data_IF_661748682315
#
_entry.id   IF_661748682315
#
_cell.length_a   1.000
_cell.length_b   1.000
_cell.length_c   1.000
_cell.angle_alpha   90.00
_cell.angle_beta   90.00
_cell.angle_gamma   90.00
#
_symmetry.space_group_name_H-M   'P 1'
#
loop_
_entity.id
_entity.type
_entity.pdbx_description
1 polymer ?
#
# COMPACT_ATOMS: atom_id res chain seq x y z
N UNK A 1 5.68 -6.21 45.69
CA UNK A 1 7.00 -5.36 45.35
C UNK A 1 6.66 -5.24 44.04
N UNK A 2 6.29 -3.55 43.70
CA UNK A 2 5.62 -2.89 42.02
C UNK A 2 7.42 -2.79 41.53
N UNK A 3 7.27 -3.79 40.60
CA UNK A 3 8.21 -3.86 39.85
C UNK A 3 8.51 -2.58 38.95
N UNK A 4 9.40 -1.55 39.76
CA UNK A 4 9.29 0.39 38.50
C UNK A 4 9.43 -0.61 37.69
N UNK A 5 8.69 -0.14 36.09
CA UNK A 5 9.07 0.04 34.87
C UNK A 5 10.47 1.05 34.33
N UNK A 6 11.30 0.35 34.12
CA UNK A 6 12.62 1.46 33.59
C UNK A 6 12.49 2.19 32.66
N UNK A 7 12.75 3.66 33.57
CA UNK A 7 12.72 5.15 32.12
C UNK A 7 12.83 4.73 31.02
N UNK A 8 12.40 5.12 29.75
CA UNK A 8 12.32 5.03 28.92
C UNK A 8 13.46 5.48 28.09
N UNK A 9 14.14 5.08 27.78
CA UNK A 9 15.60 4.97 26.46
C UNK A 9 15.69 5.69 25.67
N UNK A 10 15.80 7.02 25.38
CA UNK A 10 15.72 7.78 24.20
C UNK A 10 16.27 7.10 22.61
N UNK A 11 15.30 6.45 22.40
CA UNK A 11 15.15 5.68 20.84
C UNK A 11 15.36 7.06 19.94
N UNK A 12 16.66 7.25 18.80
CA UNK A 12 16.22 7.86 17.59
C UNK A 12 15.53 7.28 16.68
N UNK A 13 14.25 7.12 16.85
CA UNK A 13 13.07 6.71 16.37
C UNK A 13 13.41 7.40 14.62
N UNK A 14 13.52 6.85 13.66
CA UNK A 14 13.84 7.26 12.68
C UNK A 14 12.26 7.90 11.78
N UNK A 15 11.11 7.64 12.21
CA UNK A 15 10.03 7.56 12.11
C UNK A 15 9.15 8.88 12.93
N UNK A 16 10.18 9.75 13.45
CA UNK A 16 9.42 10.90 13.89
C UNK A 16 8.63 11.89 12.46
N UNK A 17 7.28 12.21 13.59
CA UNK A 17 6.69 13.04 12.16
C UNK A 17 7.45 14.16 11.30
N UNK A 18 7.43 13.49 9.76
CA UNK A 18 8.50 14.01 8.91
C UNK A 18 9.78 14.36 8.96
N UNK A 19 10.87 13.54 8.80
CA UNK A 19 12.40 13.84 8.33
C UNK A 19 12.67 15.03 7.52
N UNK A 20 13.51 15.73 7.69
CA UNK A 20 13.69 17.26 6.79
C UNK A 20 13.74 16.63 4.85
N UNK A 21 12.75 16.86 4.54
CA UNK A 21 11.97 17.08 3.42
C UNK A 21 11.11 15.39 3.11
N UNK A 22 10.73 15.33 3.97
CA UNK A 22 9.39 14.33 3.70
C UNK A 22 8.27 15.29 3.30
N UNK A 23 6.96 15.03 2.29
CA UNK A 23 6.13 15.37 1.82
C UNK A 23 4.89 15.23 3.05
N UNK A 24 3.67 16.60 3.30
CA UNK A 24 2.86 16.56 3.93
C UNK A 24 1.96 15.16 3.69
N UNK A 25 0.79 14.66 5.07
CA UNK A 25 0.43 13.74 4.60
C UNK A 25 -0.85 13.39 5.52
N UNK A 26 -1.79 14.10 4.76
CA UNK A 26 -3.35 14.23 5.61
C UNK A 26 -4.08 13.06 5.22
N UNK A 27 -4.23 12.08 6.21
CA UNK A 27 -4.67 11.37 5.98
C UNK A 27 -6.45 11.65 5.89
N UNK A 28 -6.98 10.35 5.28
CA UNK A 28 -8.64 10.99 4.78
C UNK A 28 -9.18 12.04 4.17
N UNK A 29 -8.14 12.77 3.43
CA UNK A 29 -8.45 13.57 2.75
C UNK A 29 -9.26 13.59 1.35
N UNK A 30 -9.46 14.39 0.95
CA UNK A 30 -11.07 14.67 0.35
C UNK A 30 -10.55 13.73 -1.02
N UNK A 31 -9.34 13.90 -1.69
CA UNK A 31 -8.43 13.67 -3.11
C UNK A 31 -7.11 13.20 -3.05
N UNK A 32 -6.71 12.24 -3.51
CA UNK A 32 -5.15 11.94 -3.70
C UNK A 32 -4.07 13.02 -3.26
N UNK A 33 -4.52 14.40 -3.95
CA UNK A 33 -3.36 15.61 -3.77
C UNK A 33 -3.34 16.16 -2.49
N UNK A 34 -4.76 16.56 -2.09
CA UNK A 34 -5.04 17.06 -0.91
C UNK A 34 -4.39 15.81 0.43
N UNK A 35 -4.56 14.40 0.21
CA UNK A 35 -4.08 13.57 1.06
C UNK A 35 -2.64 13.83 1.17
N UNK A 36 -1.90 14.30 -0.02
CA UNK A 36 0.10 14.06 -0.53
C UNK A 36 0.38 12.28 -0.39
N UNK A 37 1.26 12.30 -0.80
CA UNK A 37 1.84 10.97 -1.19
C UNK A 37 2.16 10.17 0.14
N UNK A 38 1.86 9.01 0.10
CA UNK A 38 2.25 7.50 0.64
C UNK A 38 3.94 7.77 0.23
N UNK A 39 4.69 7.84 1.38
CA UNK A 39 6.29 7.77 1.01
C UNK A 39 6.91 6.41 1.88
N UNK A 40 6.79 5.17 1.86
CA UNK A 40 7.50 4.18 2.39
C UNK A 40 9.02 3.18 1.56
N UNK A 41 9.63 4.59 1.08
CA UNK A 41 11.15 4.44 0.42
C UNK A 41 12.54 4.07 1.26
N UNK A 42 12.93 3.27 0.68
CA UNK A 42 14.26 2.83 1.05
C UNK A 42 15.68 3.37 0.45
N UNK A 43 14.94 4.40 -0.02
CA UNK A 43 16.28 5.07 -0.57
C UNK A 43 16.69 5.80 0.24
N UNK A 44 15.88 6.88 0.43
CA UNK A 44 16.13 8.37 0.83
C UNK A 44 15.42 8.56 2.05
N UNK A 45 15.59 7.38 3.14
CA UNK A 45 14.71 7.24 4.66
C UNK A 45 14.16 8.70 4.96
N UNK A 46 14.88 10.21 4.54
CA UNK A 46 14.59 10.89 5.10
C UNK A 46 12.78 11.95 4.81
N UNK A 47 12.47 10.83 3.58
CA UNK A 47 11.19 11.89 2.83
C UNK A 47 10.29 10.57 2.98
N UNK A 48 10.14 9.58 4.17
CA UNK A 48 9.29 8.60 4.65
C UNK A 48 8.61 9.59 5.68
N UNK A 49 7.29 9.09 5.32
CA UNK A 49 5.57 9.53 6.19
C UNK A 49 5.07 8.62 6.03
N UNK A 50 5.02 7.23 6.13
CA UNK A 50 4.65 6.20 6.41
C UNK A 50 5.59 5.20 7.65
N UNK A 51 5.51 4.24 8.23
CA UNK A 51 6.06 3.07 8.66
C UNK A 51 5.99 1.69 7.66
N UNK A 52 7.52 1.05 7.74
CA UNK A 52 7.47 0.02 6.85
C UNK A 52 8.01 0.47 5.23
N UNK A 53 8.97 -0.77 4.72
CA UNK A 53 9.40 -0.51 3.27
C UNK A 53 8.46 -1.28 2.23
N UNK A 54 8.17 -0.29 1.08
CA UNK A 54 7.90 -1.01 0.16
C UNK A 54 7.68 -2.51 0.09
N UNK A 55 6.71 -3.17 -0.49
CA UNK A 55 6.75 -4.40 -0.72
C UNK A 55 6.19 -5.67 0.47
N UNK A 56 6.07 -4.87 1.64
CA UNK A 56 5.70 -5.58 2.86
C UNK A 56 6.58 -6.65 3.10
N UNK A 57 5.75 -8.15 3.19
CA UNK A 57 6.59 -9.47 3.75
C UNK A 57 7.18 -9.83 2.30
N UNK A 58 6.92 -9.20 1.15
CA UNK A 58 7.90 -9.58 -0.64
C UNK A 58 9.26 -7.95 -0.20
N UNK A 59 9.27 -7.59 0.64
CA UNK A 59 10.79 -6.75 0.88
C UNK A 59 11.94 -7.71 1.25
N UNK A 60 11.66 -9.08 1.73
CA UNK A 60 12.90 -9.79 2.07
C UNK A 60 13.50 -10.40 0.41
N UNK A 61 12.04 -10.73 -0.85
CA UNK A 61 13.12 -10.43 -2.08
C UNK A 61 13.97 -9.47 -2.48
N UNK A 62 13.24 -7.97 -2.40
CA UNK A 62 14.03 -6.95 -2.64
C UNK A 62 15.37 -7.19 -2.24
N UNK A 63 15.95 -7.29 -1.04
CA UNK A 63 16.96 -7.27 0.23
C UNK A 63 17.79 -8.78 -0.64
N UNK A 64 17.32 -9.64 -0.93
CA UNK A 64 18.11 -10.77 -1.57
C UNK A 64 18.62 -10.74 -2.77
N UNK A 65 17.61 -9.49 -3.43
CA UNK A 65 18.52 -9.44 -5.23
C UNK A 65 19.24 -8.05 -4.75
N UNK A 66 19.33 -6.90 -3.63
CA UNK A 66 20.48 -6.24 -3.28
C UNK A 66 21.51 -6.87 -2.87
N UNK A 67 21.63 -8.36 -1.97
CA UNK A 67 22.70 -8.61 -1.43
C UNK A 67 23.40 -9.44 -2.71
N UNK A 68 22.37 -10.10 -3.38
CA UNK A 68 23.05 -11.00 -4.38
C UNK A 68 23.36 -10.20 -5.54
N UNK A 69 23.42 -8.71 -5.64
CA UNK A 69 23.86 -7.77 -6.59
C UNK A 69 23.29 -7.84 -8.19
N UNK A 70 22.13 -8.52 -8.16
CA UNK A 70 20.67 -8.26 -9.12
C UNK A 70 20.59 -7.31 -9.15
N UNK A 71 20.36 -6.51 -7.58
CA UNK A 71 19.56 -5.58 -8.48
C UNK A 71 20.15 -4.40 -7.24
N UNK A 72 20.26 -3.43 -8.40
CA UNK A 72 21.17 -1.59 -7.53
C UNK A 72 20.30 -1.53 -5.87
N UNK A 73 21.12 -0.82 -5.00
CA UNK A 73 19.89 -0.08 -3.92
C UNK A 73 19.50 0.64 -4.14
N UNK A 74 19.78 1.52 -5.28
CA UNK A 74 19.35 3.02 -5.63
C UNK A 74 18.44 2.10 -6.29
N UNK A 75 17.75 1.28 -7.03
CA UNK A 75 17.17 1.11 -8.08
C UNK A 75 15.64 2.33 -7.52
N UNK A 76 15.51 2.60 -8.89
CA UNK A 76 14.40 3.31 -9.04
C UNK A 76 13.64 2.45 -10.20
N UNK A 77 12.21 2.21 -9.80
CA UNK A 77 11.27 1.28 -10.53
C UNK A 77 11.12 2.17 -11.33
N UNK A 78 10.65 1.91 -12.91
CA UNK A 78 9.65 2.72 -14.15
C UNK A 78 8.57 2.28 -13.77
N UNK A 79 7.89 3.10 -13.77
CA UNK A 79 6.38 3.32 -13.73
C UNK A 79 5.76 4.06 -15.08
N UNK A 80 6.26 3.66 -16.34
CA UNK A 80 5.55 3.87 -17.70
C UNK A 80 4.91 2.55 -17.52
N UNK A 81 3.79 3.03 -18.23
CA UNK A 81 2.45 2.04 -18.64
C UNK A 81 1.94 1.02 -17.02
N UNK A 82 2.70 1.66 -15.81
CA UNK A 82 1.66 1.16 -14.89
C UNK A 82 0.42 2.11 -14.49
N UNK A 83 -0.24 2.18 -15.43
CA UNK A 83 -1.55 2.73 -14.96
C UNK A 83 -2.38 1.43 -14.41
N UNK A 84 -3.56 1.48 -14.42
CA UNK A 84 -4.68 0.73 -13.26
C UNK A 84 -5.28 0.64 -14.57
N UNK A 85 -5.62 -0.64 -14.99
CA UNK A 85 -6.69 -1.46 -16.11
C UNK A 85 -8.24 -0.67 -15.56
N UNK A 86 -8.88 -0.46 -14.48
CA UNK A 86 -9.97 -0.10 -13.91
C UNK A 86 -9.73 1.17 -13.07
N UNK A 87 -10.25 2.80 -12.89
CA UNK A 87 -10.36 3.33 -12.05
C UNK A 87 -11.43 2.93 -10.99
N UNK A 88 -10.46 2.99 -9.76
CA UNK A 88 -11.74 2.32 -8.22
C UNK A 88 -11.98 3.97 -7.79
N UNK A 89 -13.26 3.63 -6.99
CA UNK A 89 -13.70 5.51 -6.58
C UNK A 89 -13.91 6.36 -7.16
N UNK A 90 -13.07 7.53 -6.48
CA UNK A 90 -13.15 7.39 -4.89
C UNK A 90 -14.84 7.09 -4.15
N UNK A 91 -15.09 6.79 -3.24
CA UNK A 91 -15.75 6.16 -2.43
C UNK A 91 -15.95 7.40 -1.04
N UNK A 92 -17.40 7.83 -0.69
CA UNK A 92 -17.64 8.27 0.51
C UNK A 92 -16.52 7.91 1.79
N UNK A 93 -16.27 6.96 1.86
CA UNK A 93 -15.87 5.90 3.05
C UNK A 93 -14.37 5.90 2.87
N UNK A 94 -13.71 6.50 2.10
CA UNK A 94 -12.44 6.60 2.04
C UNK A 94 -11.52 7.80 2.90
N UNK A 95 -12.48 8.64 2.79
CA UNK A 95 -12.69 10.40 3.50
C UNK A 95 -13.00 10.26 4.75
N UNK A 96 -13.70 9.40 5.19
CA UNK A 96 -14.19 9.07 6.73
C UNK A 96 -12.55 8.99 7.56
N UNK A 97 -12.86 10.16 8.69
CA UNK A 97 -11.87 9.57 9.73
C UNK A 97 -11.77 8.46 10.00
N UNK A 98 -10.37 7.26 10.21
CA UNK A 98 -10.31 6.26 11.37
C UNK A 98 -10.97 5.21 10.64
N UNK A 99 -12.38 5.52 9.39
CA UNK A 99 -12.12 4.09 8.66
C UNK A 99 -11.37 3.40 7.67
N UNK A 100 -10.49 4.01 6.93
CA UNK A 100 -9.34 3.45 6.31
C UNK A 100 -7.77 3.88 7.56
N UNK A 101 -6.97 2.39 8.18
CA UNK A 101 -5.94 3.26 8.78
C UNK A 101 -4.72 2.33 8.39
N UNK A 102 -5.02 1.28 7.46
CA UNK A 102 -4.13 0.35 7.19
C UNK A 102 -3.93 -0.36 5.54
N UNK A 103 -4.56 1.02 4.71
CA UNK A 103 -4.07 0.43 3.51
C UNK A 103 -4.75 2.26 2.65
N UNK A 104 -3.47 2.69 1.91
CA UNK A 104 -3.75 3.91 1.25
C UNK A 104 -4.84 3.69 -0.24
N UNK A 105 -6.01 4.15 0.27
CA UNK A 105 -6.81 3.90 -1.08
C UNK A 105 -6.74 4.56 -2.30
N UNK A 106 -5.79 5.51 -2.77
CA UNK A 106 -5.48 5.77 -3.40
C UNK A 106 -4.45 5.39 -4.47
N UNK A 107 -3.60 4.30 -3.68
CA UNK A 107 -2.41 3.66 -4.55
C UNK A 107 -2.18 3.06 -5.35
N UNK A 108 -3.44 2.92 -6.36
CA UNK A 108 -3.25 2.72 -7.94
C UNK A 108 -3.23 3.72 -8.51
N UNK A 109 -3.50 5.26 -8.31
CA UNK A 109 -3.52 6.23 -9.38
C UNK A 109 -2.15 7.02 -8.84
N UNK A 110 -1.18 6.80 -7.89
CA UNK A 110 -0.12 7.83 -7.76
C UNK A 110 0.98 8.17 -9.19
N UNK A 111 1.36 7.15 -9.60
CA UNK A 111 1.99 7.40 -10.74
C UNK A 111 1.50 8.48 -12.01
N UNK A 112 0.07 8.66 -11.81
CA UNK A 112 -0.30 9.89 -12.72
C UNK A 112 -0.26 10.96 -11.41
N UNK A 113 -1.35 10.84 -10.76
CA UNK A 113 -1.22 12.12 -9.17
C UNK A 113 0.17 12.83 -8.68
N UNK A 114 0.95 12.16 -8.55
CA UNK A 114 1.94 12.88 -8.37
C UNK A 114 3.14 13.14 -9.35
N UNK A 115 2.89 13.20 -10.06
CA UNK A 115 3.99 13.15 -11.47
C UNK A 115 5.06 14.40 -11.27
N UNK A 116 4.49 15.29 -10.58
CA UNK A 116 5.72 16.36 -10.00
C UNK A 116 6.39 15.68 -8.85
N UNK A 117 6.39 14.80 -8.01
CA UNK A 117 6.97 14.60 -6.62
C UNK A 117 7.78 13.98 -7.41
N UNK A 118 7.20 12.88 -8.11
CA UNK A 118 8.19 11.89 -9.34
C UNK A 118 9.37 12.67 -9.73
N UNK A 119 9.04 13.59 -10.38
CA UNK A 119 10.21 14.13 -11.67
C UNK A 119 10.97 14.89 -10.61
N UNK A 120 10.02 15.60 -9.07
CA UNK A 120 11.43 16.00 -8.12
C UNK A 120 11.92 14.97 -7.80
N UNK A 121 12.21 13.58 -7.66
CA UNK A 121 13.05 12.39 -7.16
C UNK A 121 12.57 12.00 -6.36
N UNK A 122 11.04 11.80 -5.62
CA UNK A 122 10.54 11.22 -4.63
C UNK A 122 10.47 9.71 -4.97
N UNK A 123 10.71 8.95 -4.48
CA UNK A 123 10.51 7.70 -4.63
C UNK A 123 9.30 7.01 -3.63
N UNK A 124 8.00 7.49 -4.87
CA UNK A 124 6.67 7.45 -4.52
C UNK A 124 6.26 5.95 -5.69
N UNK A 125 5.89 4.77 -4.73
CA UNK A 125 5.56 3.83 -5.13
C UNK A 125 4.25 3.23 -5.33
N UNK A 126 3.15 2.91 -6.02
CA UNK A 126 1.92 2.14 -6.18
C UNK A 126 1.67 1.15 -4.93
N UNK A 127 0.69 1.25 -4.24
CA UNK A 127 0.37 0.37 -3.58
C UNK A 127 -0.78 -0.69 -3.95
N UNK A 128 -1.23 -0.13 -4.72
CA UNK A 128 -2.71 -0.77 -5.32
C UNK A 128 -2.33 -1.23 -7.09
N UNK A 129 -1.93 -2.38 -7.66
CA UNK A 129 -2.36 -2.74 -8.85
C UNK A 129 -3.37 -3.28 -9.48
N UNK A 130 -4.10 -2.58 -10.22
CA UNK A 130 -5.45 -3.20 -10.68
C UNK A 130 -5.18 -3.79 -12.07
N UNK A 131 -5.02 -4.92 -12.58
CA UNK A 131 -5.86 -5.52 -13.66
C UNK A 131 -6.27 -6.88 -13.81
N UNK A 132 -6.84 -6.87 -15.22
CA UNK A 132 -7.68 -7.88 -15.92
C UNK A 132 -7.07 -9.29 -15.60
N UNK A 133 -7.61 -10.27 -15.38
CA UNK A 133 -7.31 -11.27 -15.77
C UNK A 133 -8.67 -12.72 -15.94
N UNK A 134 -8.55 -13.38 -16.55
CA UNK A 134 -9.48 -14.67 -16.88
C UNK A 134 -9.26 -15.39 -15.68
N UNK A 135 -9.87 -15.80 -14.99
CA UNK A 135 -9.59 -16.77 -13.78
C UNK A 135 -10.19 -17.76 -14.44
N UNK A 136 -9.94 -19.14 -14.32
CA UNK A 136 -10.08 -20.59 -14.41
C UNK A 136 -10.07 -21.32 -13.42
N UNK A 137 -11.11 -21.66 -12.87
CA UNK A 137 -11.33 -22.38 -11.46
C UNK A 137 -12.35 -23.87 -11.99
N UNK A 138 -11.89 -24.78 -11.79
CA UNK A 138 -12.84 -26.12 -11.48
C UNK A 138 -13.99 -26.30 -11.57
N UNK A 139 -13.97 -25.41 -10.20
CA UNK A 139 -15.84 -25.29 -9.60
C UNK A 139 -16.83 -24.47 -10.29
N UNK A 140 -16.16 -23.14 -11.25
CA UNK A 140 -16.62 -22.71 -12.06
C UNK A 140 -17.80 -23.48 -13.36
N UNK A 141 -16.03 -24.38 -14.00
CA UNK A 141 -16.59 -25.27 -14.81
C UNK A 141 -17.65 -26.39 -14.65
N UNK A 142 -17.21 -26.77 -13.39
CA UNK A 142 -18.56 -28.12 -12.91
C UNK A 142 -19.72 -27.29 -12.61
N UNK A 143 -19.79 -25.65 -12.51
CA UNK A 143 -21.20 -25.10 -12.04
C UNK A 143 -21.59 -25.18 -13.35
N UNK A 144 -21.29 -24.88 -13.93
CA UNK A 144 -21.43 -24.82 -15.59
C UNK A 144 -22.27 -25.66 -16.08
N UNK A 145 -21.11 -26.71 -15.94
CA UNK A 145 -21.68 -28.75 -16.45
C UNK A 145 -23.04 -28.82 -15.79
N UNK A 146 -22.56 -28.83 -14.73
CA UNK A 146 -24.11 -28.94 -13.47
C UNK A 146 -25.44 -27.98 -13.89
N UNK A 147 -25.26 -27.01 -14.63
CA UNK A 147 -26.16 -25.71 -14.67
C UNK A 147 -26.63 -25.03 -14.16
N UNK A 148 -26.05 -24.98 -12.74
CA UNK A 148 -26.04 -23.90 -11.70
C UNK A 148 -25.75 -22.55 -12.24
N UNK A 149 -24.22 -22.33 -12.64
CA UNK A 149 -24.22 -21.51 -13.61
C UNK A 149 -24.52 -21.14 -14.96
N UNK A 150 -24.93 -20.43 -15.65
CA UNK A 150 -24.68 -20.08 -17.35
C UNK A 150 -23.97 -18.53 -17.83
N UNK A 151 -23.48 -19.25 -18.60
CA UNK A 151 -22.79 -18.22 -19.04
C UNK A 151 -22.95 -17.18 -20.11
N UNK A 152 -22.10 -15.63 -19.75
CA UNK A 152 -22.82 -14.85 -20.30
C UNK A 152 -22.28 -14.08 -20.93
N UNK A 153 -21.02 -14.86 -21.48
CA UNK A 153 -19.93 -14.21 -22.70
C UNK A 153 -19.65 -13.07 -22.39
N UNK A 154 -19.81 -12.01 -21.21
CA UNK A 154 -19.12 -10.75 -20.27
C UNK A 154 -18.25 -11.56 -19.23
N UNK A 155 -18.91 -11.65 -18.13
CA UNK A 155 -18.25 -12.04 -16.70
C UNK A 155 -17.76 -13.38 -16.48
N UNK A 156 -18.73 -14.67 -17.32
CA UNK A 156 -17.93 -15.85 -17.16
C UNK A 156 -18.49 -16.25 -18.97
N UNK A 157 -17.44 -16.80 -19.23
CA UNK A 157 -16.92 -17.52 -20.35
C UNK A 157 -17.73 -18.92 -21.08
N UNK A 158 -18.20 -19.10 -21.70
CA UNK A 158 -18.89 -20.70 -22.56
C UNK A 158 -17.81 -21.76 -21.81
N UNK A 159 -16.32 -21.69 -22.05
CA UNK A 159 -15.21 -22.48 -21.34
C UNK A 159 -15.17 -22.43 -19.93
N UNK A 160 -15.90 -21.78 -19.46
CA UNK A 160 -15.77 -21.32 -17.65
C UNK A 160 -14.88 -20.75 -16.92
N UNK A 161 -14.27 -19.83 -17.92
CA UNK A 161 -13.36 -18.75 -17.55
C UNK A 161 -14.09 -17.53 -16.74
N UNK A 162 -13.95 -16.79 -15.72
CA UNK A 162 -14.25 -15.80 -14.79
C UNK A 162 -13.77 -14.61 -15.36
N UNK A 163 -14.21 -13.40 -15.85
CA UNK A 163 -13.59 -12.54 -16.24
C UNK A 163 -13.88 -11.48 -14.57
N UNK A 164 -12.25 -10.97 -14.42
CA UNK A 164 -11.83 -10.49 -13.24
C UNK A 164 -11.47 -9.33 -13.22
N UNK A 165 -12.08 -8.25 -12.50
CA UNK A 165 -11.25 -7.22 -12.53
C UNK A 165 -9.89 -7.51 -10.95
N UNK A 166 -8.92 -7.45 -10.58
CA UNK A 166 -7.81 -7.95 -9.68
C UNK A 166 -6.87 -7.04 -8.99
N UNK A 167 -7.63 -6.61 -7.55
CA UNK A 167 -6.75 -5.78 -7.01
C UNK A 167 -5.31 -6.37 -6.07
N UNK A 168 -4.11 -5.83 -6.11
CA UNK A 168 -3.03 -6.70 -5.23
C UNK A 168 -2.91 -5.37 -4.76
N UNK A 169 -2.93 -5.45 -3.20
CA UNK A 169 -2.95 -4.21 -2.40
C UNK A 169 -1.54 -4.55 -1.31
N UNK A 170 -0.48 -3.84 -1.25
CA UNK A 170 0.02 -3.43 0.05
C UNK A 170 -0.59 -2.78 0.97
N UNK A 171 0.03 -3.34 2.31
CA UNK A 171 -0.34 -2.53 3.53
C UNK A 171 0.00 -1.38 3.79
N UNK A 172 -0.73 -0.11 4.08
CA UNK A 172 0.30 1.00 4.36
C UNK A 172 -0.43 1.29 5.74
N UNK A 173 0.38 1.32 6.50
CA UNK A 173 0.02 1.79 8.00
C UNK A 173 0.04 3.37 8.49
N UNK A 174 -1.12 3.81 8.62
CA UNK A 174 -1.42 5.25 9.76
C UNK A 174 -1.43 5.31 10.71
N UNK A 175 -0.04 4.77 11.50
CA UNK A 175 0.36 4.73 12.92
C UNK A 175 -0.87 5.31 13.98
N UNK A 176 -1.23 6.58 13.86
CA UNK A 176 -2.11 7.03 14.73
C UNK A 176 -3.56 6.20 14.80
N UNK A 177 -4.07 6.16 13.75
CA UNK A 177 -5.52 5.10 12.82
C UNK A 177 -5.26 4.12 13.96
N UNK A 178 -4.09 3.24 13.18
CA UNK A 178 -3.81 1.94 14.19
C UNK A 178 -3.84 1.85 16.10
N UNK A 179 -2.98 2.98 16.17
CA UNK A 179 -2.67 3.00 17.68
C UNK A 179 -4.01 2.82 18.46
N UNK A 180 -5.00 3.96 17.65
CA UNK A 180 -6.21 4.47 18.15
C UNK A 180 -6.76 2.78 18.11
N UNK A 181 -7.10 2.18 17.13
CA UNK A 181 -7.81 1.13 17.02
C UNK A 181 -7.18 -0.42 17.95
N UNK A 182 -5.77 -0.19 18.23
CA UNK A 182 -5.75 -0.85 19.33
C UNK A 182 -5.72 -0.55 20.77
N UNK A 183 -6.51 0.31 21.35
CA UNK A 183 -6.06 1.15 22.45
C UNK A 183 -4.78 1.16 23.40
N UNK A 184 -3.81 1.59 22.51
CA UNK A 184 -2.59 2.19 22.55
C UNK A 184 -2.15 3.57 22.30
N UNK A 185 -1.18 4.09 22.67
CA UNK A 185 -0.66 5.15 22.14
C UNK A 185 0.47 4.62 21.02
N UNK A 186 0.48 6.03 20.09
CA UNK A 186 1.27 6.03 19.08
C UNK A 186 2.35 5.88 19.19
N UNK A 187 3.11 6.30 20.34
CA UNK A 187 4.47 6.49 21.26
C UNK A 187 5.20 5.01 21.47
N UNK A 188 4.15 4.54 22.16
CA UNK A 188 4.32 2.77 22.45
C UNK A 188 4.40 2.20 21.52
N UNK A 189 3.27 2.13 20.71
CA UNK A 189 3.08 1.27 18.89
C UNK A 189 4.65 1.85 18.08
N UNK A 190 4.84 2.66 18.49
CA UNK A 190 6.40 3.21 17.81
C UNK A 190 7.49 2.72 17.87
N UNK A 191 7.59 2.51 19.59
CA UNK A 191 8.38 2.00 20.43
C UNK A 191 8.80 0.75 20.50
N UNK A 192 7.92 -0.09 19.99
CA UNK A 192 7.22 -1.75 19.84
C UNK A 192 8.15 -2.04 18.50
N UNK A 193 7.32 -1.09 17.69
CA UNK A 193 8.07 -1.40 15.49
C UNK A 193 9.68 -1.86 16.02
N UNK A 194 10.31 -0.42 16.55
CA UNK A 194 11.42 -0.31 15.86
C UNK A 194 12.24 0.03 17.73
#
# INVERSE_FOLDING_TARGET
MSVEAPAPRHIRLTSHSGGFGALPLQWGAATALERGPVVGTTTTRAHRNVNGTHSGSYSVYRALAVASGALKREHRADLTNTSPTDIIGPYPQWCEPGRIVSMDPWGATVSEVFKSELAAGYDIRPTIAVTQAHVILPEVIEALQSGRLKADGKFLTAGGAAMVTKDAIEPVWWLPGVAKRYGCSEADLRRVLF
#
